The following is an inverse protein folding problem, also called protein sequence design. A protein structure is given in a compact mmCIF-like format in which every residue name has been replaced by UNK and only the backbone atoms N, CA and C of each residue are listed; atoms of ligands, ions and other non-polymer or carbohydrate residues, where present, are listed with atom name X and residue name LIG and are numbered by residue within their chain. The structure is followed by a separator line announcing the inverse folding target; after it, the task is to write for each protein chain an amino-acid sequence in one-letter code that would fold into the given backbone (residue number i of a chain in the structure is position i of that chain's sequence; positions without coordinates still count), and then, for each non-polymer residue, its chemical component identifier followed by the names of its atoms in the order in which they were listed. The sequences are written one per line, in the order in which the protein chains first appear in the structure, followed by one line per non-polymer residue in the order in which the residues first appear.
data_IF_740574040190
#
_entry.id   IF_740574040190
#
_cell.length_a   1.000
_cell.length_b   1.000
_cell.length_c   1.000
_cell.angle_alpha   90.00
_cell.angle_beta   90.00
_cell.angle_gamma   90.00
#
_symmetry.space_group_name_H-M   'P 1'
#
loop_
_entity.id
_entity.type
_entity.pdbx_description
1 polymer ?
#
# COMPACT_ATOMS: atom_id res chain seq x y z
N UNK A 1 20.96 13.67 -3.31
CA UNK A 1 21.61 12.58 -3.28
C UNK A 1 20.14 11.81 -4.80
N UNK A 2 18.99 11.58 -4.42
CA UNK A 2 18.08 11.11 -5.32
C UNK A 2 18.30 12.20 -6.82
N UNK A 3 18.59 13.35 -6.47
CA UNK A 3 18.48 14.43 -7.43
C UNK A 3 19.80 13.83 -8.74
N UNK A 4 20.67 13.07 -8.29
CA UNK A 4 21.68 12.24 -9.42
C UNK A 4 21.59 11.63 -9.84
N UNK A 5 20.56 10.72 -9.57
CA UNK A 5 20.25 9.24 -10.00
C UNK A 5 19.04 9.50 -11.23
N UNK A 6 18.32 11.46 -10.93
CA UNK A 6 17.77 11.76 -12.19
C UNK A 6 18.35 12.08 -13.27
N UNK A 7 19.52 12.83 -12.97
CA UNK A 7 20.28 13.65 -13.66
C UNK A 7 21.44 12.66 -14.95
N UNK A 8 21.62 11.28 -14.35
CA UNK A 8 22.99 10.38 -15.19
C UNK A 8 22.02 9.60 -16.34
N UNK A 9 20.76 9.15 -15.39
CA UNK A 9 20.02 8.64 -16.72
C UNK A 9 20.20 9.47 -18.18
N UNK A 10 20.63 9.65 -18.73
CA UNK A 10 20.69 10.37 -20.50
C UNK A 10 19.79 9.61 -21.11
N UNK A 11 18.76 9.29 -21.13
CA UNK A 11 17.22 9.02 -21.41
C UNK A 11 16.44 10.01 -21.20
N UNK A 12 16.82 11.51 -21.51
CA UNK A 12 15.76 12.28 -21.48
C UNK A 12 14.63 11.65 -21.44
N UNK A 13 13.60 11.51 -20.93
CA UNK A 13 11.99 10.69 -20.72
C UNK A 13 11.21 11.46 -21.77
N UNK A 14 11.72 10.93 -23.24
CA UNK A 14 10.71 11.48 -24.38
C UNK A 14 9.43 11.51 -24.05
N UNK A 15 8.99 12.41 -23.23
CA UNK A 15 8.07 13.21 -22.90
C UNK A 15 7.30 13.08 -24.00
N UNK A 16 7.82 13.93 -25.12
CA UNK A 16 7.18 13.58 -26.58
C UNK A 16 7.03 12.65 -27.10
N UNK A 17 8.00 11.56 -26.68
CA UNK A 17 7.17 10.25 -27.13
C UNK A 17 6.28 9.47 -26.73
N UNK A 18 6.04 9.40 -25.42
CA UNK A 18 5.08 8.88 -24.59
C UNK A 18 3.62 9.58 -25.25
N UNK A 19 3.71 10.84 -25.07
CA UNK A 19 2.63 11.98 -25.33
C UNK A 19 2.39 12.27 -26.62
N UNK A 20 3.60 12.20 -27.63
CA UNK A 20 3.35 12.34 -29.14
C UNK A 20 2.77 11.19 -29.70
N UNK A 21 2.81 10.15 -29.00
CA UNK A 21 2.13 8.66 -29.31
C UNK A 21 0.63 8.72 -29.60
N UNK A 22 0.16 8.30 -30.61
CA UNK A 22 -1.10 8.95 -30.89
C UNK A 22 -2.81 9.17 -30.00
N UNK A 23 -2.74 9.29 -28.99
CA UNK A 23 -3.40 9.44 -28.00
C UNK A 23 -4.73 10.40 -27.97
N UNK A 24 -4.06 11.68 -28.09
CA UNK A 24 -4.49 12.70 -28.02
C UNK A 24 -4.63 13.39 -26.54
N UNK A 25 -4.28 12.29 -25.88
CA UNK A 25 -4.51 12.69 -24.29
C UNK A 25 -3.83 14.70 -23.90
N UNK A 26 -3.11 15.15 -23.97
CA UNK A 26 -3.00 16.96 -24.13
C UNK A 26 -4.30 17.61 -24.28
N UNK A 27 -5.33 17.08 -25.37
CA UNK A 27 -6.33 17.88 -25.38
C UNK A 27 -7.51 17.38 -24.28
N UNK A 28 -7.29 16.46 -23.04
CA UNK A 28 -8.02 16.19 -22.36
C UNK A 28 -8.45 17.47 -20.85
N UNK A 29 -9.40 17.21 -20.87
CA UNK A 29 -9.15 18.23 -19.30
C UNK A 29 -8.57 17.94 -18.25
N UNK A 30 -8.73 16.42 -18.37
CA UNK A 30 -7.93 15.97 -16.91
C UNK A 30 -6.57 16.75 -17.34
N UNK A 31 -6.36 16.02 -18.06
CA UNK A 31 -4.60 16.21 -18.40
C UNK A 31 -4.32 18.14 -18.25
N UNK A 32 -4.93 19.43 -18.93
CA UNK A 32 -4.72 20.57 -18.77
C UNK A 32 -5.09 20.95 -17.14
N UNK A 33 -5.72 20.37 -16.63
CA UNK A 33 -5.96 20.59 -14.79
C UNK A 33 -4.63 19.94 -13.87
N UNK A 34 -3.62 18.76 -14.45
CA UNK A 34 -2.50 18.67 -13.99
C UNK A 34 -1.66 19.74 -13.77
N UNK A 35 -0.95 20.10 -12.58
CA UNK A 35 0.22 21.14 -12.66
C UNK A 35 1.51 20.05 -13.12
N UNK A 36 2.42 21.09 -13.36
CA UNK A 36 3.46 20.51 -14.19
C UNK A 36 4.25 18.91 -13.55
N UNK A 37 4.50 18.90 -12.11
CA UNK A 37 4.74 18.04 -11.85
C UNK A 37 3.68 16.64 -11.67
N UNK A 38 2.82 16.92 -11.51
CA UNK A 38 1.63 16.25 -11.73
C UNK A 38 1.77 15.52 -12.97
N UNK A 39 1.95 16.17 -14.59
CA UNK A 39 2.07 15.64 -16.06
C UNK A 39 3.66 14.49 -15.72
N UNK A 40 4.38 15.54 -15.17
CA UNK A 40 5.84 14.62 -15.22
C UNK A 40 6.20 13.26 -14.22
N UNK A 41 5.00 13.13 -13.25
CA UNK A 41 4.92 11.65 -12.51
C UNK A 41 3.38 10.80 -13.49
N UNK A 42 2.62 11.59 -14.32
CA UNK A 42 2.25 11.04 -15.15
C UNK A 42 2.53 9.85 -16.20
N UNK A 43 3.78 11.06 -17.14
CA UNK A 43 4.51 10.27 -17.90
C UNK A 43 5.28 9.55 -17.63
N UNK A 44 6.20 9.50 -16.10
CA UNK A 44 6.89 8.89 -15.48
C UNK A 44 6.15 7.63 -15.27
N UNK A 45 5.14 7.46 -14.52
CA UNK A 45 3.99 6.48 -14.80
C UNK A 45 4.02 5.12 -15.69
N UNK A 46 3.30 6.34 -16.84
CA UNK A 46 3.07 5.55 -18.64
C UNK A 46 4.35 4.64 -18.44
N UNK A 47 5.58 5.21 -18.66
CA UNK A 47 7.15 4.54 -18.95
C UNK A 47 6.86 3.41 -17.80
N UNK A 48 6.85 3.56 -16.75
CA UNK A 48 7.35 2.34 -15.55
C UNK A 48 6.47 1.34 -16.00
N UNK A 49 4.95 1.25 -16.33
CA UNK A 49 3.47 0.69 -16.81
C UNK A 49 4.02 -0.29 -18.15
N UNK A 50 4.93 0.35 -18.98
CA UNK A 50 5.25 -0.02 -20.40
C UNK A 50 6.53 -0.85 -19.81
N UNK A 51 7.54 -0.70 -18.84
CA UNK A 51 8.52 -1.10 -19.49
C UNK A 51 8.51 -2.41 -17.82
N UNK A 52 8.02 -1.83 -17.33
CA UNK A 52 8.00 -3.36 -15.75
C UNK A 52 6.55 -3.68 -15.39
N UNK A 53 5.38 -3.35 -16.41
CA UNK A 53 3.92 -4.04 -16.08
C UNK A 53 3.58 -3.21 -14.91
N UNK A 54 4.03 -2.61 -13.94
CA UNK A 54 3.43 -1.91 -12.58
C UNK A 54 3.91 -0.42 -12.60
N UNK A 55 3.86 0.30 -11.76
CA UNK A 55 4.25 1.88 -10.80
C UNK A 55 3.36 1.56 -9.66
N UNK A 56 4.56 2.47 -8.64
CA UNK A 56 3.28 2.58 -7.43
C UNK A 56 3.68 3.89 -7.26
N UNK A 57 3.01 5.09 -7.55
CA UNK A 57 2.33 6.45 -7.04
C UNK A 57 2.71 6.61 -5.40
N UNK A 58 3.79 6.80 -4.77
CA UNK A 58 3.39 7.09 -3.16
C UNK A 58 4.17 8.69 -2.80
N UNK A 59 3.15 9.56 -3.49
CA UNK A 59 3.31 11.10 -3.22
C UNK A 59 2.98 11.50 -2.16
N UNK A 60 2.87 12.17 -1.34
CA UNK A 60 2.70 12.89 0.19
C UNK A 60 0.99 12.63 -0.23
N UNK A 61 0.12 12.61 0.84
CA UNK A 61 -1.18 13.11 1.23
C UNK A 61 -1.21 14.38 0.65
N UNK A 62 -2.48 14.46 -0.63
CA UNK A 62 -2.77 16.03 -0.96
C UNK A 62 -2.28 16.65 -2.30
N UNK A 63 -1.01 15.76 -2.44
CA UNK A 63 -0.54 16.05 -3.52
C UNK A 63 -1.49 15.99 -4.98
N UNK A 64 -2.75 15.27 -4.68
CA UNK A 64 -3.49 14.82 -6.25
C UNK A 64 -2.98 13.30 -7.08
N UNK A 65 -3.03 12.60 -6.02
CA UNK A 65 -2.63 11.05 -6.47
C UNK A 65 -3.58 10.67 -7.74
N UNK A 66 -4.81 11.31 -7.40
CA UNK A 66 -6.29 10.62 -8.16
C UNK A 66 -6.22 11.31 -9.26
N UNK A 67 -5.75 12.51 -9.38
CA UNK A 67 -5.91 13.29 -11.02
C UNK A 67 -4.64 13.02 -11.67
N UNK A 68 -3.46 12.33 -10.92
CA UNK A 68 -2.64 11.54 -11.87
C UNK A 68 -3.21 10.24 -12.14
N UNK A 69 -3.89 9.14 -11.90
CA UNK A 69 -4.55 7.87 -11.99
C UNK A 69 -5.12 8.22 -12.56
N UNK A 70 -6.25 9.32 -12.62
CA UNK A 70 -7.48 9.68 -13.50
C UNK A 70 -6.81 10.16 -15.01
N UNK A 71 -5.65 10.77 -15.33
CA UNK A 71 -4.70 10.85 -16.56
C UNK A 71 -4.35 10.03 -16.93
N UNK A 72 -3.79 8.70 -16.21
CA UNK A 72 -3.10 7.32 -16.63
C UNK A 72 -3.92 6.68 -17.02
N UNK A 73 -5.05 6.66 -16.25
CA UNK A 73 -6.56 5.88 -16.98
C UNK A 73 -6.96 6.35 -18.19
N UNK A 74 -7.06 7.61 -18.97
CA UNK A 74 -7.72 8.46 -19.48
C UNK A 74 -6.64 8.23 -20.64
N UNK A 75 -5.69 8.38 -20.41
CA UNK A 75 -4.20 7.73 -21.43
C UNK A 75 -4.91 6.48 -22.13
N UNK A 76 -4.99 5.58 -21.17
CA UNK A 76 -5.31 3.86 -21.50
C UNK A 76 -6.47 3.83 -21.88
N UNK A 77 -7.69 4.45 -21.90
CA UNK A 77 -9.10 4.70 -22.35
C UNK A 77 -8.65 5.03 -24.03
N UNK A 78 -7.90 6.23 -24.40
CA UNK A 78 -7.58 6.60 -25.57
C UNK A 78 -6.83 5.63 -26.07
N UNK A 79 -6.62 4.43 -25.90
CA UNK A 79 -6.30 3.49 -26.77
C UNK A 79 -7.18 2.27 -26.38
N UNK A 80 -8.32 1.86 -26.20
CA UNK A 80 -8.92 1.23 -26.25
C UNK A 80 -8.80 0.57 -25.00
N UNK A 81 -8.14 0.26 -24.40
CA UNK A 81 -7.54 -0.69 -23.01
C UNK A 81 -9.09 -0.53 -22.35
N UNK A 82 -9.12 -1.65 -21.76
CA UNK A 82 -10.49 -1.39 -20.16
C UNK A 82 -9.83 -1.23 -19.17
N UNK A 83 -9.94 -0.47 -17.78
CA UNK A 83 -9.97 -0.32 -16.86
C UNK A 83 -10.71 -0.49 -15.93
N UNK A 84 -9.88 -0.95 -14.73
CA UNK A 84 -10.50 -1.41 -13.52
C UNK A 84 -10.00 -0.82 -12.39
N UNK A 85 -10.75 0.01 -11.68
CA UNK A 85 -10.55 0.40 -10.36
C UNK A 85 -10.89 -0.06 -9.19
N UNK A 86 -9.93 -0.59 -8.34
CA UNK A 86 -9.76 -1.53 -7.19
C UNK A 86 -10.20 -0.34 -6.29
N UNK A 87 -10.82 0.21 -5.22
CA UNK A 87 -10.85 1.25 -3.89
C UNK A 87 -11.78 0.83 -2.90
N UNK A 88 -11.15 1.41 -1.60
CA UNK A 88 -11.96 1.12 -0.38
C UNK A 88 -13.66 1.63 -0.63
N UNK A 89 -14.07 1.16 -0.26
CA UNK A 89 -15.65 0.84 -0.09
C UNK A 89 -15.73 2.14 0.75
N UNK A 90 -15.02 3.33 1.47
CA UNK A 90 -15.32 4.74 1.76
C UNK A 90 -14.81 5.37 0.38
N UNK A 91 -14.39 5.34 -0.53
CA UNK A 91 -13.39 5.89 -1.22
C UNK A 91 -14.15 5.98 -2.81
N UNK A 92 -15.08 4.53 -2.84
CA UNK A 92 -15.82 4.24 -3.83
C UNK A 92 -16.19 5.94 -4.85
N UNK A 93 -17.25 6.72 -4.26
CA UNK A 93 -17.86 7.68 -4.60
C UNK A 93 -17.10 8.71 -5.11
N UNK A 94 -15.46 8.57 -4.84
CA UNK A 94 -14.80 9.85 -5.42
C UNK A 94 -14.44 9.36 -6.73
N UNK A 95 -14.60 7.72 -7.10
CA UNK A 95 -14.20 7.02 -8.11
C UNK A 95 -15.24 7.41 -9.38
N UNK A 96 -16.15 6.76 -8.64
CA UNK A 96 -17.72 6.93 -9.56
C UNK A 96 -18.16 7.96 -10.02
N UNK A 97 -17.92 9.22 -9.28
CA UNK A 97 -18.01 10.56 -9.61
C UNK A 97 -17.80 11.35 -10.93
N UNK A 98 -16.19 10.78 -11.65
CA UNK A 98 -15.53 11.53 -12.30
C UNK A 98 -16.46 10.63 -13.97
N UNK A 99 -17.16 9.29 -13.95
CA UNK A 99 -17.95 8.93 -14.54
C UNK A 99 -19.15 9.39 -14.84
N UNK A 100 -20.05 9.86 -13.42
CA UNK A 100 -21.09 10.72 -13.60
C UNK A 100 -21.34 11.55 -14.66
N UNK A 101 -22.50 11.30 -15.26
CA UNK A 101 -23.25 12.69 -15.78
C UNK A 101 -23.90 14.08 -14.64
N UNK A 102 -22.75 14.07 -13.83
CA UNK A 102 -23.40 15.15 -13.04
C UNK A 102 -22.53 16.57 -12.81
N UNK A 103 -23.44 17.44 -12.11
CA UNK A 103 -22.46 19.16 -12.24
C UNK A 103 -21.50 18.94 -11.26
N UNK A 104 -21.30 18.01 -10.48
CA UNK A 104 -20.01 18.46 -9.49
C UNK A 104 -18.53 17.69 -10.36
N UNK A 105 -19.17 16.65 -11.29
CA UNK A 105 -17.93 16.32 -12.32
C UNK A 105 -17.13 17.15 -13.12
N UNK A 106 -15.75 18.01 -12.82
CA UNK A 106 -14.96 18.54 -13.26
C UNK A 106 -14.33 18.37 -14.45
N UNK A 107 -14.30 16.95 -14.69
CA UNK A 107 -14.07 16.55 -15.55
C UNK A 107 -15.18 15.36 -16.56
N UNK A 108 -16.18 15.61 -16.94
CA UNK A 108 -17.25 15.09 -17.21
C UNK A 108 -17.57 15.57 -19.35
N UNK A 109 -16.34 16.64 -19.48
CA UNK A 109 -16.58 16.12 -20.69
C UNK A 109 -15.02 15.28 -21.59
N UNK A 110 -14.43 14.83 -20.76
CA UNK A 110 -13.13 13.40 -20.47
C UNK A 110 -13.95 11.88 -21.18
N UNK A 111 -15.27 12.33 -20.06
CA UNK A 111 -16.02 10.96 -20.74
C UNK A 111 -15.70 9.66 -20.03
N UNK A 112 -15.06 9.57 -19.04
CA UNK A 112 -14.48 8.08 -17.90
C UNK A 112 -15.62 6.87 -18.71
N UNK A 113 -14.78 6.00 -18.58
CA UNK A 113 -15.60 4.34 -19.06
C UNK A 113 -14.69 3.61 -18.23
N UNK A 114 -14.48 3.66 -16.80
CA UNK A 114 -13.66 2.42 -16.13
C UNK A 114 -14.51 2.19 -15.07
N UNK A 115 -14.29 0.77 -14.64
CA UNK A 115 -14.83 -0.08 -13.93
C UNK A 115 -14.61 0.27 -12.40
N UNK A 116 -15.29 0.55 -11.82
CA UNK A 116 -15.52 0.83 -9.81
C UNK A 116 -15.85 -0.97 -9.39
N UNK A 117 -14.43 -1.45 -8.38
CA UNK A 117 -15.26 -2.43 -7.58
C UNK A 117 -14.68 -1.86 -6.52
N UNK A 118 -15.14 -2.60 -5.13
CA UNK A 118 -14.50 -2.71 -3.94
C UNK A 118 -13.33 -3.38 -3.89
N UNK A 119 -12.68 -3.42 -2.81
CA UNK A 119 -11.23 -3.93 -2.26
C UNK A 119 -12.03 -5.83 -1.98
N UNK A 120 -13.26 -5.31 -1.28
CA UNK A 120 -14.15 -6.60 -0.82
C UNK A 120 -14.28 -7.42 -1.53
N UNK A 121 -14.76 -6.69 -3.13
CA UNK A 121 -15.52 -7.55 -3.94
C UNK A 121 -14.67 -8.81 -4.50
N UNK A 122 -13.29 -8.66 -4.58
CA UNK A 122 -12.71 -9.60 -4.52
C UNK A 122 -12.46 -10.50 -3.86
N UNK A 123 -13.69 -10.68 -2.33
CA UNK A 123 -13.45 -11.75 -1.64
C UNK A 123 -14.87 -12.20 -2.23
N UNK A 124 -15.73 -12.18 -3.01
CA UNK A 124 -17.50 -12.58 -3.58
C UNK A 124 -17.08 -13.44 -5.04
N UNK A 125 -17.90 -14.18 -4.96
CA UNK A 125 -18.25 -14.87 -6.34
C UNK A 125 -19.89 -14.33 -6.92
N UNK A 126 -20.26 -13.66 -6.60
CA UNK A 126 -21.52 -13.18 -7.08
C UNK A 126 -21.98 -11.71 -6.37
N UNK A 127 -23.30 -11.56 -6.64
CA UNK A 127 -24.14 -10.47 -6.25
C UNK A 127 -23.47 -8.95 -6.74
N UNK A 128 -23.96 -7.91 -6.14
CA UNK A 128 -24.04 -6.78 -7.58
C UNK A 128 -23.25 -5.83 -6.25
N UNK A 129 -22.01 -5.67 -7.17
CA UNK A 129 -21.42 -4.08 -6.66
C UNK A 129 -21.68 -2.81 -7.42
N UNK A 130 -22.64 -1.67 -7.15
CA UNK A 130 -23.09 -0.87 -7.32
C UNK A 130 -24.09 -1.95 -9.14
N UNK A 131 -23.71 -1.12 -10.02
CA UNK A 131 -24.32 -1.77 -11.45
C UNK A 131 -23.93 -2.88 -11.84
N UNK A 132 -22.68 -3.18 -11.31
CA UNK A 132 -21.82 -4.50 -11.39
C UNK A 132 -22.27 -5.68 -10.85
N UNK A 133 -22.70 -7.05 -11.65
CA UNK A 133 -22.87 -8.12 -11.40
C UNK A 133 -21.55 -9.02 -10.83
N UNK A 134 -21.13 -9.34 -10.11
CA UNK A 134 -19.98 -9.85 -9.73
C UNK A 134 -19.57 -11.51 -10.51
N UNK A 135 -20.87 -11.91 -10.84
CA UNK A 135 -21.10 -13.35 -11.08
C UNK A 135 -21.04 -13.36 -12.44
N UNK A 136 -21.20 -12.13 -13.65
CA UNK A 136 -20.71 -11.54 -14.78
C UNK A 136 -19.27 -11.08 -15.48
N UNK A 137 -18.58 -10.90 -14.74
CA UNK A 137 -16.91 -10.13 -14.54
C UNK A 137 -16.26 -11.18 -14.88
N UNK A 138 -15.71 -10.63 -16.17
CA UNK A 138 -14.40 -11.36 -16.66
C UNK A 138 -12.94 -10.86 -15.89
N UNK A 139 -12.95 -11.32 -15.02
CA UNK A 139 -11.62 -11.04 -14.37
C UNK A 139 -10.20 -10.03 -14.82
N UNK A 140 -10.13 -11.65 -16.25
CA UNK A 140 -9.13 -11.67 -17.05
C UNK A 140 -8.87 -10.47 -17.96
N UNK A 141 -10.03 -9.65 -18.00
CA UNK A 141 -10.48 -8.64 -19.43
C UNK A 141 -9.82 -7.46 -18.99
N UNK A 142 -8.98 -7.17 -18.07
CA UNK A 142 -8.39 -5.48 -17.90
C UNK A 142 -7.24 -5.41 -18.65
N UNK A 143 -6.91 -4.56 -18.86
CA UNK A 143 -5.69 -4.12 -19.36
C UNK A 143 -4.93 -3.21 -18.37
N UNK A 144 -5.56 -2.51 -17.68
CA UNK A 144 -4.60 -2.23 -16.64
C UNK A 144 -5.66 -1.95 -15.55
N UNK A 145 -5.39 -2.48 -13.91
CA UNK A 145 -6.02 -2.26 -12.85
C UNK A 145 -5.18 -1.39 -11.94
N UNK A 146 -6.48 -0.28 -11.52
CA UNK A 146 -5.63 0.79 -10.37
C UNK A 146 -6.01 -0.05 -9.26
N UNK A 147 -4.86 -0.14 -8.07
CA UNK A 147 -5.20 -0.15 -6.94
C UNK A 147 -5.26 1.01 -6.08
N UNK A 148 -6.29 2.00 -5.07
CA UNK A 148 -6.52 2.96 -4.62
C UNK A 148 -6.24 2.31 -3.30
N UNK A 149 -5.30 3.04 -2.84
CA UNK A 149 -4.79 2.57 -0.90
C UNK A 149 -3.96 1.30 -0.80
N UNK A 150 -3.22 1.67 -2.04
CA UNK A 150 -2.69 -0.08 -2.85
C UNK A 150 -2.13 -1.32 -0.84
N UNK A 151 -1.89 -0.08 0.05
CA UNK A 151 -1.58 -0.60 1.13
C UNK A 151 -2.13 -1.76 2.05
N UNK A 152 -3.72 -1.93 1.43
CA UNK A 152 -4.71 -2.78 2.01
C UNK A 152 -4.20 -4.27 1.31
N UNK A 153 -3.69 -4.17 0.22
CA UNK A 153 -3.01 -5.66 -0.44
C UNK A 153 -1.71 -6.06 0.51
N UNK A 154 -0.79 -5.64 1.10
CA UNK A 154 0.46 -5.72 1.44
C UNK A 154 0.50 -6.86 2.13
N UNK A 155 -0.40 -7.98 2.78
CA UNK A 155 -0.66 -8.91 3.11
C UNK A 155 -1.19 -10.02 2.46
N UNK A 156 0.02 -11.26 2.51
CA UNK A 156 -0.63 -12.41 1.76
C UNK A 156 -0.98 -13.45 2.65
N UNK A 157 -2.76 -13.13 3.07
CA UNK A 157 -3.15 -13.77 3.91
C UNK A 157 -3.30 -14.99 3.68
N UNK A 158 -2.59 -16.03 4.49
CA UNK A 158 -2.77 -17.67 3.99
C UNK A 158 -4.06 -18.46 4.92
N UNK A 159 -5.40 -18.09 4.85
CA UNK A 159 -6.37 -18.85 5.29
C UNK A 159 -6.53 -20.27 4.58
N UNK A 160 -6.54 -21.14 5.80
CA UNK A 160 -6.62 -22.18 5.11
C UNK A 160 -8.04 -22.37 4.40
N UNK A 161 -8.63 -22.92 3.22
CA UNK A 161 -9.47 -23.40 2.53
C UNK A 161 -10.19 -22.03 1.88
N UNK A 162 -9.70 -20.91 1.70
CA UNK A 162 -10.29 -19.84 1.00
C UNK A 162 -9.32 -18.77 0.23
N UNK A 163 -9.67 -18.60 -0.52
CA UNK A 163 -9.05 -17.70 -1.93
C UNK A 163 -8.84 -16.44 -1.21
N UNK A 164 -7.57 -15.81 -0.93
CA UNK A 164 -7.72 -14.37 -0.60
C UNK A 164 -7.93 -13.17 -1.73
N UNK A 165 -8.10 -11.76 -1.42
CA UNK A 165 -8.59 -10.86 -1.71
C UNK A 165 -6.39 -10.39 -3.27
N UNK A 166 -5.65 -10.44 -2.45
CA UNK A 166 -4.28 -11.01 -2.86
C UNK A 166 -4.27 -12.39 -3.97
N UNK A 167 -4.40 -13.26 -3.57
CA UNK A 167 -4.66 -14.17 -4.54
C UNK A 167 -5.20 -14.13 -5.31
N UNK A 168 -6.83 -14.08 -5.47
CA UNK A 168 -7.87 -13.57 -6.89
C UNK A 168 -7.19 -12.55 -7.54
N UNK A 169 -6.42 -11.54 -6.75
CA UNK A 169 -6.34 -10.23 -7.49
C UNK A 169 -5.01 -10.94 -8.70
N UNK A 170 -3.72 -11.72 -7.88
CA UNK A 170 -2.55 -11.85 -8.55
C UNK A 170 -2.78 -12.82 -9.63
N UNK A 171 -4.35 -14.26 -9.30
CA UNK A 171 -4.06 -15.22 -10.42
C UNK A 171 -5.18 -15.00 -11.09
N UNK A 172 -6.04 -14.31 -11.15
CA UNK A 172 -7.06 -14.15 -12.23
C UNK A 172 -7.48 -12.76 -12.62
N UNK A 173 -6.72 -11.74 -12.50
CA UNK A 173 -6.31 -10.75 -12.93
C UNK A 173 -5.15 -10.99 -13.34
N UNK A 174 -4.18 -10.69 -12.76
CA UNK A 174 -3.34 -10.46 -13.60
C UNK A 174 -2.08 -11.69 -14.10
N UNK A 175 -2.26 -12.80 -13.06
CA UNK A 175 -1.55 -13.87 -14.53
C UNK A 175 -2.57 -14.66 -15.58
N UNK A 176 -3.89 -14.85 -15.11
CA UNK A 176 -4.44 -15.34 -15.81
C UNK A 176 -5.82 -14.24 -17.17
N UNK A 177 -5.11 -13.26 -16.98
CA UNK A 177 -5.67 -12.19 -17.37
C UNK A 177 -4.91 -12.36 -18.97
N UNK A 178 -5.38 -10.56 -19.81
CA UNK A 178 -4.90 -10.06 -20.68
C UNK A 178 -3.28 -9.58 -20.02
N UNK A 179 -2.62 -9.35 -20.76
CA UNK A 179 -0.93 -8.67 -20.36
C UNK A 179 -1.43 -7.06 -19.10
N UNK A 180 -1.95 -7.87 -18.07
CA UNK A 180 -2.74 -6.59 -16.88
C UNK A 180 -1.51 -5.72 -17.02
N UNK A 181 -1.38 -4.48 -16.93
CA UNK A 181 -0.74 -3.31 -16.20
C UNK A 181 -1.36 -2.90 -14.82
N UNK A 182 -0.53 -2.67 -13.36
CA UNK A 182 -0.93 -2.48 -12.23
C UNK A 182 -0.52 -1.02 -11.69
N UNK A 183 -1.13 0.05 -11.84
CA UNK A 183 -0.88 0.79 -11.22
C UNK A 183 -1.41 0.83 -9.56
N UNK A 184 -0.68 1.49 -8.90
CA UNK A 184 -0.87 1.23 -7.44
C UNK A 184 -0.51 2.73 -6.73
N UNK A 185 -2.03 2.75 -5.55
CA UNK A 185 -1.77 4.48 -4.85
C UNK A 185 -1.77 4.11 -3.90
N UNK A 186 -0.58 4.75 -3.17
CA UNK A 186 -0.32 4.81 -1.47
C UNK A 186 0.42 6.09 -1.34
N UNK A 187 -0.10 6.17 -0.10
CA UNK A 187 0.58 7.58 0.66
C UNK A 187 1.92 6.79 1.02
N UNK A 188 1.41 5.76 2.02
CA UNK A 188 2.68 4.75 2.40
C UNK A 188 2.82 3.24 2.00
N UNK A 189 2.92 3.21 1.16
CA UNK A 189 3.53 2.11 0.33
C UNK A 189 4.40 0.77 1.34
N UNK A 190 4.99 1.43 2.16
CA UNK A 190 5.62 0.92 3.31
C UNK A 190 5.13 1.31 4.53
N UNK A 191 4.69 0.62 5.46
CA UNK A 191 4.22 0.27 7.11
C UNK A 191 4.91 0.35 7.93
N UNK A 192 4.81 -1.15 8.06
CA UNK A 192 5.89 -1.51 9.21
C UNK A 192 7.21 -2.74 8.74
N UNK A 193 7.14 -3.13 7.58
CA UNK A 193 8.19 -4.05 7.02
C UNK A 193 8.46 -3.88 5.60
N UNK A 194 9.25 -3.83 4.72
CA UNK A 194 10.10 -3.65 3.70
C UNK A 194 9.44 -4.96 2.94
N UNK A 195 8.70 -5.86 3.70
CA UNK A 195 7.90 -7.67 2.78
C UNK A 195 7.08 -6.82 2.33
N UNK A 196 6.40 -5.34 2.84
CA UNK A 196 4.67 -5.29 2.19
C UNK A 196 5.13 -4.36 1.40
N UNK A 197 6.15 -3.99 0.72
CA UNK A 197 6.55 -3.35 -0.43
C UNK A 197 6.76 -4.35 -1.39
N UNK A 198 7.11 -5.59 -0.86
CA UNK A 198 7.46 -6.70 -2.03
C UNK A 198 6.44 -7.36 -2.83
N UNK A 199 5.36 -7.17 -1.25
CA UNK A 199 4.30 -7.89 -1.93
C UNK A 199 3.28 -7.08 -3.28
N UNK A 200 3.55 -5.86 -2.80
CA UNK A 200 2.90 -4.73 -3.94
C UNK A 200 3.69 -4.86 -5.22
N UNK A 201 4.92 -5.05 -5.06
CA UNK A 201 5.68 -5.06 -6.13
C UNK A 201 5.90 -6.16 -7.04
N UNK A 202 4.91 -7.64 -6.40
CA UNK A 202 5.07 -9.10 -7.23
C UNK A 202 3.57 -8.65 -7.69
N UNK A 203 2.59 -7.76 -8.23
CA UNK A 203 2.04 -7.33 -9.07
C UNK A 203 2.19 -6.71 -10.16
N UNK A 204 3.32 -5.81 -9.85
CA UNK A 204 3.99 -5.51 -11.34
C UNK A 204 4.42 -6.44 -12.40
N UNK A 205 5.64 -7.18 -11.62
CA UNK A 205 6.38 -8.22 -11.76
C UNK A 205 5.58 -9.88 -11.94
N UNK A 206 4.22 -10.15 -11.95
CA UNK A 206 3.44 -11.25 -11.68
C UNK A 206 3.80 -12.45 -10.87
N UNK A 207 4.70 -11.94 -9.73
CA UNK A 207 5.43 -12.58 -8.50
C UNK A 207 6.45 -13.49 -9.08
N UNK A 208 6.79 -12.68 -10.08
CA UNK A 208 8.04 -13.34 -10.55
C UNK A 208 9.31 -12.60 -9.85
N UNK A 209 10.38 -13.32 -9.38
CA UNK A 209 11.47 -12.69 -8.37
C UNK A 209 12.94 -12.07 -9.41
N UNK A 210 12.90 -12.94 -10.71
CA UNK A 210 14.01 -12.36 -11.38
C UNK A 210 13.55 -11.27 -12.08
N UNK A 211 12.16 -10.90 -12.47
CA UNK A 211 11.62 -10.24 -13.37
C UNK A 211 12.49 -8.89 -13.72
N UNK A 212 13.33 -8.50 -12.84
CA UNK A 212 14.26 -7.22 -12.95
C UNK A 212 15.76 -7.50 -12.93
N UNK A 213 16.01 -8.66 -13.51
CA UNK A 213 17.40 -9.06 -13.81
C UNK A 213 17.86 -8.38 -14.60
N UNK A 214 17.64 -8.16 -15.73
CA UNK A 214 17.79 -7.07 -16.85
C UNK A 214 18.36 -5.74 -16.26
N UNK A 215 17.60 -5.49 -15.76
CA UNK A 215 17.72 -3.73 -14.86
C UNK A 215 18.59 -3.74 -13.83
N UNK A 216 19.48 -4.59 -13.59
CA UNK A 216 20.64 -4.88 -12.39
C UNK A 216 20.06 -5.43 -10.52
N UNK A 217 18.81 -6.04 -11.04
CA UNK A 217 18.14 -6.53 -9.53
C UNK A 217 18.17 -7.91 -9.73
N UNK A 218 19.09 -8.89 -9.02
CA UNK A 218 19.32 -10.14 -9.61
C UNK A 218 18.00 -11.22 -8.52
N UNK A 219 17.50 -10.20 -7.30
CA UNK A 219 16.34 -11.02 -7.45
C UNK A 219 16.07 -9.82 -6.13
N UNK A 220 14.67 -9.49 -6.30
CA UNK A 220 13.46 -9.04 -5.53
C UNK A 220 13.70 -9.22 -3.97
N UNK A 221 13.37 -10.74 -3.70
CA UNK A 221 13.35 -11.12 -2.57
C UNK A 221 14.51 -11.21 -1.74
N UNK A 222 15.37 -11.49 -2.35
CA UNK A 222 17.27 -11.47 -1.83
C UNK A 222 17.21 -9.31 -1.87
N UNK A 223 16.95 -8.66 -2.25
CA UNK A 223 16.74 -7.11 -2.27
C UNK A 223 16.26 -6.67 -0.75
N UNK A 224 15.08 -7.10 -1.36
CA UNK A 224 14.08 -6.55 -0.14
C UNK A 224 14.70 -7.26 1.46
N UNK A 225 14.94 -8.65 1.41
CA UNK A 225 15.15 -9.22 2.45
C UNK A 225 16.97 -8.69 3.53
N UNK A 226 17.64 -8.16 2.43
CA UNK A 226 18.64 -7.79 2.94
C UNK A 226 18.25 -5.95 3.26
N UNK A 227 18.21 -5.27 2.74
CA UNK A 227 17.44 -4.15 3.24
C UNK A 227 16.35 -4.12 4.22
N UNK A 228 15.55 -5.25 4.76
CA UNK A 228 14.99 -5.31 5.60
C UNK A 228 15.97 -5.83 7.03
N UNK A 229 16.64 -6.18 7.01
CA UNK A 229 18.14 -6.92 8.11
C UNK A 229 18.90 -5.52 8.16
N UNK A 230 18.98 -4.48 7.10
CA UNK A 230 19.45 -3.16 7.30
C UNK A 230 18.97 -2.05 8.24
N UNK A 231 17.63 -2.07 7.91
CA UNK A 231 16.71 -1.31 8.17
C UNK A 231 16.40 -2.12 10.25
N UNK A 232 16.56 -2.94 10.53
CA UNK A 232 16.46 -3.41 11.67
C UNK A 232 17.77 -2.99 12.62
N UNK A 233 18.68 -3.31 11.76
CA UNK A 233 20.26 -2.90 12.97
C UNK A 233 20.27 -1.63 12.71
N UNK A 234 19.35 -0.39 12.01
CA UNK A 234 19.70 1.00 12.15
C UNK A 234 18.33 0.93 12.89
N UNK A 235 17.35 -0.14 13.52
CA UNK A 235 16.46 0.57 14.76
C UNK A 235 17.18 -0.02 15.59
N UNK A 236 18.24 -0.64 15.78
CA UNK A 236 18.54 -1.03 17.19
C UNK A 236 20.09 -0.20 17.22
N UNK A 237 20.40 0.75 16.50
CA UNK A 237 21.41 1.71 16.83
C UNK A 237 20.80 2.16 18.00
N UNK A 238 22.13 3.59 19.09
CA UNK A 238 21.46 4.17 19.66
C UNK A 238 20.66 5.58 18.63
N UNK A 239 20.23 6.23 19.90
CA UNK A 239 19.31 7.42 19.41
C UNK A 239 20.13 8.28 18.70
N UNK A 240 21.59 9.03 19.19
CA UNK A 240 22.67 9.60 18.28
C UNK A 240 23.00 9.45 16.97
N UNK A 241 23.16 7.80 16.60
CA UNK A 241 23.50 7.66 15.42
C UNK A 241 22.37 7.06 14.59
N UNK A 242 21.28 7.51 15.29
CA UNK A 242 20.16 7.31 14.03
C UNK A 242 19.87 8.66 12.82
N UNK A 243 20.41 8.36 12.03
CA UNK A 243 20.14 9.67 11.05
C UNK A 243 19.72 9.01 9.35
N UNK A 244 18.83 9.56 9.26
CA UNK A 244 18.50 9.65 7.97
C UNK A 244 19.17 8.82 7.27
N UNK A 245 20.78 10.14 7.23
CA UNK A 245 21.59 9.40 6.42
C UNK A 245 22.49 8.40 5.99
N UNK A 246 22.62 7.91 7.16
CA UNK A 246 23.26 6.61 7.65
C UNK A 246 22.47 5.53 7.62
N UNK A 247 20.93 5.86 7.58
CA UNK A 247 19.74 4.88 7.09
C UNK A 247 20.01 4.50 5.52
N UNK A 248 19.69 5.73 4.68
CA UNK A 248 19.98 5.07 3.15
C UNK A 248 21.47 4.89 2.60
N UNK A 249 22.57 5.22 3.77
CA UNK A 249 23.56 4.23 3.31
C UNK A 249 23.43 2.96 3.52
N UNK A 250 23.21 2.13 4.91
CA UNK A 250 22.74 0.83 5.24
C UNK A 250 21.33 0.00 4.20
N UNK A 251 20.72 1.03 3.55
CA UNK A 251 19.85 -0.17 2.64
C UNK A 251 20.61 -0.35 1.60
N UNK A 252 21.54 0.32 0.95
CA UNK A 252 22.35 0.08 -0.49
C UNK A 252 22.12 0.60 -1.43
N UNK A 253 22.79 0.52 -2.81
CA UNK A 253 22.00 0.88 -3.95
C UNK A 253 20.88 -0.01 -4.95
N UNK A 254 21.22 -1.49 -4.36
CA UNK A 254 20.16 -2.45 -5.44
C UNK A 254 18.92 -1.75 -4.51
N UNK A 255 18.45 -1.40 -2.93
CA UNK A 255 17.14 -1.52 -3.22
C UNK A 255 16.12 -0.28 -3.52
N UNK A 256 17.15 1.09 -3.87
CA UNK A 256 16.48 2.67 -4.31
C UNK A 256 16.41 2.22 -5.95
N UNK A 257 17.95 1.22 -6.41
CA UNK A 257 17.20 0.58 -7.59
C UNK A 257 16.36 0.29 -7.90
N UNK A 258 15.19 -0.84 -6.91
CA UNK A 258 14.29 -1.11 -7.11
C UNK A 258 13.67 -0.73 -6.72
N UNK A 259 13.64 0.33 -5.62
CA UNK A 259 12.29 1.92 -5.57
C UNK A 259 12.19 2.67 -7.05
N UNK A 260 13.03 2.91 -7.45
CA UNK A 260 13.44 3.69 -8.60
C UNK A 260 12.68 3.34 -9.70
N UNK A 261 13.24 2.18 -10.27
CA UNK A 261 12.00 1.01 -11.22
C UNK A 261 10.77 1.19 -10.86
N UNK A 262 10.55 1.08 -9.91
CA UNK A 262 8.54 0.74 -9.67
C UNK A 262 8.27 1.72 -8.92
N UNK A 263 8.27 2.94 -8.23
CA UNK A 263 8.06 4.33 -7.82
C UNK A 263 8.04 5.39 -8.02
N UNK A 264 6.99 5.94 -7.63
CA UNK A 264 7.24 7.72 -8.06
C UNK A 264 6.72 7.81 -6.57
N UNK A 265 7.85 9.33 -6.05
CA UNK A 265 7.31 9.35 -4.70
C UNK A 265 7.45 10.99 -4.54
N UNK A 266 6.70 11.92 -4.29
CA UNK A 266 7.65 13.14 -3.88
C UNK A 266 6.55 13.46 -2.82
N UNK A 267 7.49 14.37 -2.01
CA UNK A 267 6.96 15.20 -0.70
C UNK A 267 6.60 16.61 -1.35
N UNK A 268 6.11 17.57 -0.24
CA UNK A 268 5.52 18.60 -0.46
C UNK A 268 6.33 19.56 -0.93
N UNK A 269 7.80 19.34 0.14
CA UNK A 269 8.97 20.22 0.24
C UNK A 269 9.83 20.07 -1.17
N UNK A 270 9.95 18.56 -1.81
CA UNK A 270 10.20 18.01 -2.95
C UNK A 270 9.89 18.91 -3.65
N UNK A 271 8.54 19.07 -4.12
CA UNK A 271 7.59 19.81 -5.22
C UNK A 271 8.00 21.33 -5.00
N UNK A 272 7.80 22.10 -3.87
CA UNK A 272 8.15 23.43 -3.54
C UNK A 272 10.08 23.31 -4.27
N UNK A 273 10.80 22.78 -3.86
CA UNK A 273 12.22 23.11 -4.43
C UNK A 273 12.37 23.18 -5.59
N UNK A 274 11.91 21.56 -6.53
CA UNK A 274 11.94 21.65 -7.93
C UNK A 274 10.96 22.18 -8.65
N UNK A 275 10.13 22.19 -8.64
CA UNK A 275 9.15 22.84 -9.28
C UNK A 275 8.55 24.37 -9.36
N UNK A 276 8.86 24.65 -7.55
CA UNK A 276 8.30 26.24 -6.82
C UNK A 276 7.21 25.89 -7.04
N UNK A 277 6.58 27.49 -6.45
CA UNK A 277 5.01 27.52 -5.84
C UNK A 277 4.45 28.39 -6.80
N UNK A 278 4.52 28.92 -8.62
CA UNK A 278 3.72 29.88 -9.14
C UNK A 278 2.63 28.86 -9.46
N UNK A 279 2.81 27.67 -9.40
CA UNK A 279 1.63 26.56 -10.24
C UNK A 279 0.66 26.43 -9.08
N UNK A 280 1.38 25.98 -8.13
CA UNK A 280 0.45 25.05 -6.76
C UNK A 280 0.35 26.11 -5.76
N UNK A 281 0.64 26.82 -5.96
CA UNK A 281 0.89 28.42 -4.57
C UNK A 281 1.72 27.84 -3.20
N UNK A 282 1.87 27.81 -2.36
CA UNK A 282 2.59 27.88 -1.15
C UNK A 282 1.90 26.51 0.07
N UNK A 283 2.58 25.65 0.13
CA UNK A 283 1.87 24.58 1.20
C UNK A 283 1.68 25.38 2.52
N UNK A 284 0.67 24.66 3.02
CA UNK A 284 0.34 25.02 4.50
C UNK A 284 1.82 24.45 4.85
N UNK A 285 2.03 25.53 6.45
CA UNK A 285 3.19 25.12 6.90
C UNK A 285 2.26 24.24 7.95
N UNK A 286 3.02 22.88 9.13
CA UNK A 286 2.65 22.25 9.71
C UNK A 286 3.14 22.63 10.82
N UNK A 287 1.76 22.92 11.66
CA UNK A 287 2.69 23.24 13.30
C UNK A 287 3.21 22.33 13.83
N UNK A 288 3.80 22.53 15.14
CA UNK A 288 3.96 21.20 16.20
C UNK A 288 2.53 20.96 16.81
N UNK A 289 2.12 19.48 16.52
CA UNK A 289 0.59 19.24 17.56
C UNK A 289 0.45 19.36 18.98
N UNK A 290 -0.62 20.55 18.99
CA UNK A 290 -0.95 20.43 20.18
C UNK A 290 -1.86 19.33 21.03
N UNK A 291 -1.08 19.04 22.24
CA UNK A 291 -1.74 17.94 22.78
C UNK A 291 -2.32 18.26 23.93
N UNK A 292 -3.74 18.26 23.42
CA UNK A 292 -4.75 19.01 24.28
C UNK A 292 -5.21 17.68 25.64
N UNK A 293 -4.87 17.79 26.68
CA UNK A 293 -5.40 17.04 27.90
C UNK A 293 -6.43 17.26 28.36
N UNK A 294 -7.68 16.97 27.94
CA UNK A 294 -9.01 17.85 28.11
C UNK A 294 -9.24 16.33 29.04
N UNK A 295 -10.39 16.41 30.61
CA UNK A 295 -10.44 15.61 31.59
C UNK A 295 -11.77 15.72 30.60
N UNK A 296 -12.22 14.10 30.65
CA UNK A 296 -13.63 13.72 30.06
C UNK A 296 -14.54 13.54 30.76
N UNK A 297 -14.29 13.78 32.39
CA UNK A 297 -14.87 13.69 33.35
C UNK A 297 -14.83 14.61 34.14
N UNK A 298 -15.81 15.64 33.49
CA UNK A 298 -15.89 16.93 34.47
C UNK A 298 -16.76 16.49 35.87
N UNK A 299 -17.39 15.57 35.99
CA UNK A 299 -18.11 15.64 37.21
C UNK A 299 -17.38 14.23 38.53
N UNK A 300 -16.23 13.87 37.80
CA UNK A 300 -15.46 12.93 38.45
C UNK A 300 -16.34 11.40 38.99
N UNK A 301 -16.95 10.85 38.19
CA UNK A 301 -17.91 9.97 38.34
C UNK A 301 -16.82 8.39 37.54
N UNK A 302 -16.16 8.91 36.84
CA UNK A 302 -15.23 8.01 36.56
C UNK A 302 -13.94 7.46 37.29
N UNK A 303 -13.70 6.03 37.01
CA UNK A 303 -12.49 5.59 38.05
C UNK A 303 -11.07 6.36 36.69
N UNK A 304 -10.16 7.25 36.95
CA UNK A 304 -8.85 7.11 36.39
C UNK A 304 -8.55 6.12 35.34
N UNK A 305 -8.08 6.06 33.61
CA UNK A 305 -8.23 5.54 33.03
C UNK A 305 -6.84 4.22 34.09
N UNK A 306 -5.80 4.87 34.43
CA UNK A 306 -4.66 4.29 35.29
C UNK A 306 -5.24 3.41 36.05
N UNK A 307 -6.53 3.79 36.50
CA UNK A 307 -7.08 2.82 37.78
C UNK A 307 -7.63 1.88 37.22
N UNK A 308 -8.67 1.74 36.20
CA UNK A 308 -8.99 0.86 35.50
C UNK A 308 -8.11 -0.04 34.81
N UNK A 309 -7.03 0.18 34.33
CA UNK A 309 -6.37 -0.36 33.67
C UNK A 309 -5.16 -1.69 34.80
N UNK A 310 -5.10 -0.51 35.66
CA UNK A 310 -4.55 -1.82 36.85
C UNK A 310 -5.38 -2.80 37.30
N UNK A 311 -6.82 -2.71 37.54
CA UNK A 311 -8.00 -4.02 37.85
C UNK A 311 -7.68 -5.02 36.59
N UNK A 312 -7.69 -4.28 35.29
CA UNK A 312 -8.10 -4.75 34.21
C UNK A 312 -6.37 -5.93 33.87
N UNK A 313 -4.99 -5.38 34.37
CA UNK A 313 -4.40 -6.23 34.74
C UNK A 313 -4.36 -7.70 35.76
N UNK A 314 -5.42 -7.09 36.73
CA UNK A 314 -5.60 -7.99 38.15
C UNK A 314 -6.00 -8.87 37.18
N UNK A 315 -6.98 -9.04 36.28
CA UNK A 315 -7.96 -10.11 35.83
C UNK A 315 -6.97 -11.14 35.05
N UNK A 316 -6.87 -12.57 35.74
CA UNK A 316 -6.10 -13.85 35.28
C UNK A 316 -6.89 -13.82 34.35
N UNK A 317 -8.00 -13.76 33.56
CA UNK A 317 -8.57 -14.91 32.26
C UNK A 317 -8.42 -15.92 31.96
N UNK A 318 -8.58 -16.97 33.08
CA UNK A 318 -8.26 -17.87 33.47
C UNK A 318 -8.71 -18.98 32.59
N UNK A 319 -10.27 -18.95 32.00
CA UNK A 319 -10.93 -19.49 30.61
C UNK A 319 -9.84 -19.71 29.30
N UNK A 320 -9.23 -18.08 28.73
CA UNK A 320 -8.03 -18.14 28.13
C UNK A 320 -7.11 -18.68 28.25
N UNK A 321 -6.45 -19.00 29.14
CA UNK A 321 -5.42 -19.52 29.53
C UNK A 321 -5.51 -20.89 30.54
N UNK A 322 -5.83 -21.52 30.20
CA UNK A 322 -6.14 -23.21 30.78
C UNK A 322 -4.62 -23.71 31.13
N UNK A 323 -3.59 -23.73 30.35
CA UNK A 323 -2.54 -24.18 30.39
C UNK A 323 -1.45 -23.29 31.53
N UNK A 324 -2.05 -21.90 32.11
CA UNK A 324 -1.18 -21.65 33.42
C UNK A 324 -1.37 -22.31 34.61
N UNK A 325 -2.99 -22.70 34.88
CA UNK A 325 -3.80 -24.02 36.07
C UNK A 325 -3.27 -25.05 35.70
N UNK A 326 -2.16 -25.52 34.83
CA UNK A 326 -1.84 -27.50 34.88
C UNK A 326 -0.78 -27.82 36.07
N UNK A 327 -1.09 -28.39 36.75
CA UNK A 327 -0.17 -29.15 37.72
C UNK A 327 1.37 -29.13 37.74
N UNK A 328 2.54 -28.42 38.14
CA UNK A 328 3.85 -28.52 37.35
C UNK A 328 4.21 -29.82 37.05
N UNK A 329 3.78 -31.13 37.66
CA UNK A 329 4.11 -32.51 37.26
C UNK A 329 3.71 -32.94 35.79
N UNK A 330 2.96 -32.41 35.40
CA UNK A 330 1.96 -32.60 33.91
C UNK A 330 2.08 -31.32 32.98
N UNK A 331 3.01 -30.33 33.65
CA UNK A 331 3.00 -29.37 32.93
C UNK A 331 4.17 -30.15 31.15
N UNK A 332 5.40 -30.66 31.42
CA UNK A 332 5.95 -31.37 30.53
C UNK A 332 5.38 -31.78 29.26
N UNK A 333 4.34 -32.95 29.82
CA UNK A 333 3.14 -33.69 28.82
C UNK A 333 2.23 -33.10 27.77
N UNK A 334 2.08 -31.96 28.57
CA UNK A 334 0.94 -30.64 28.18
C UNK A 334 1.86 -30.21 27.27
N UNK A 335 2.96 -29.64 27.42
CA UNK A 335 3.53 -28.89 26.56
C UNK A 335 3.73 -29.58 25.50
N UNK A 336 4.42 -30.96 25.82
CA UNK A 336 4.63 -31.78 24.22
C UNK A 336 3.27 -32.37 23.59
N UNK A 337 2.09 -32.26 24.08
CA UNK A 337 1.05 -32.22 23.52
C UNK A 337 0.75 -31.24 22.22
N UNK A 338 1.14 -29.66 22.71
CA UNK A 338 0.34 -28.32 21.84
C UNK A 338 1.03 -27.76 21.75
N UNK A 339 2.54 -28.15 21.73
CA UNK A 339 3.88 -27.89 21.32
C UNK A 339 3.41 -27.93 19.68
N UNK A 340 3.55 -26.90 18.76
CA UNK A 340 3.84 -27.05 16.96
C UNK A 340 5.27 -26.73 16.42
N UNK A 341 5.85 -27.51 15.84
CA UNK A 341 6.91 -27.24 15.10
C UNK A 341 6.79 -26.43 13.74
N UNK A 342 7.85 -24.66 13.96
CA UNK A 342 7.07 -23.64 13.11
C UNK A 342 7.75 -23.88 12.00
N UNK A 343 7.20 -24.11 11.12
CA UNK A 343 6.75 -24.87 9.65
C UNK A 343 8.21 -23.47 8.79
N UNK A 344 9.30 -24.10 8.41
CA UNK A 344 10.34 -23.25 7.50
C UNK A 344 11.73 -22.89 9.04
N UNK A 345 11.64 -23.22 10.73
CA UNK A 345 12.33 -22.57 11.39
C UNK A 345 13.00 -23.60 12.53
N UNK A 346 14.05 -23.26 13.11
CA UNK A 346 14.07 -24.46 14.43
C UNK A 346 13.57 -23.81 15.23
N UNK A 347 12.37 -22.86 15.54
CA UNK A 347 11.46 -22.19 16.62
C UNK A 347 10.41 -23.53 16.86
N UNK A 348 10.03 -23.84 18.32
CA UNK A 348 8.60 -24.15 18.91
C UNK A 348 8.20 -23.32 19.18
N UNK A 349 6.73 -22.88 18.37
CA UNK A 349 5.53 -22.56 18.81
C UNK A 349 4.80 -23.52 20.31
N UNK A 350 4.79 -23.06 21.39
CA UNK A 350 4.25 -23.20 22.55
C UNK A 350 3.29 -22.37 22.92
N UNK A 351 1.86 -23.28 23.01
CA UNK A 351 0.71 -23.10 23.05
C UNK A 351 0.59 -22.13 24.41
N UNK A 352 1.47 -22.03 25.35
CA UNK A 352 1.28 -20.85 26.44
C UNK A 352 1.49 -19.46 25.95
N UNK A 353 2.72 -19.81 25.35
CA UNK A 353 2.94 -18.43 24.73
C UNK A 353 1.51 -17.36 24.04
N UNK A 354 0.96 -18.22 23.31
CA UNK A 354 -0.09 -18.19 22.64
C UNK A 354 -1.51 -17.40 23.36
N UNK A 355 -1.15 -18.24 24.39
CA UNK A 355 -2.43 -18.02 25.43
C UNK A 355 -2.11 -17.01 26.50
N UNK A 356 -0.66 -16.48 26.49
CA UNK A 356 -0.45 -15.27 26.98
C UNK A 356 -0.47 -13.92 26.10
N UNK A 357 -0.33 -13.81 24.81
CA UNK A 357 -0.35 -13.09 24.05
C UNK A 357 -1.93 -12.82 23.46
N UNK A 358 -2.86 -13.73 23.32
CA UNK A 358 -4.42 -13.42 23.77
C UNK A 358 -4.74 -13.10 24.78
N UNK A 359 -4.49 -13.20 26.15
CA UNK A 359 -4.77 -12.69 27.41
C UNK A 359 -4.15 -10.75 27.15
N UNK A 360 -2.71 -10.48 26.67
CA UNK A 360 -2.78 -9.28 26.64
C UNK A 360 -3.65 -8.46 25.65
N UNK A 361 -4.09 -9.23 24.41
CA UNK A 361 -4.83 -8.59 23.27
C UNK A 361 -6.43 -8.59 23.73
N UNK A 362 -6.60 -9.31 24.96
CA UNK A 362 -7.89 -9.29 24.99
C UNK A 362 -8.12 -7.95 26.17
N UNK A 363 -6.74 -7.73 27.01
CA UNK A 363 -6.77 -6.57 28.24
C UNK A 363 -6.74 -5.21 27.44
N UNK A 364 -6.06 -5.25 26.18
CA UNK A 364 -5.77 -4.15 25.08
C UNK A 364 -7.32 -3.80 24.48
N UNK A 365 -8.19 -4.91 23.91
CA UNK A 365 -9.82 -4.97 23.86
C UNK A 365 -10.77 -4.07 24.53
N UNK A 366 -10.37 -4.13 25.77
CA UNK A 366 -11.20 -3.87 27.00
C UNK A 366 -11.25 -2.47 26.86
N UNK A 367 -10.02 -2.10 27.16
CA UNK A 367 -9.42 -0.85 27.25
C UNK A 367 -9.72 -0.49 25.87
N UNK A 368 -9.60 -0.41 25.01
CA UNK A 368 -10.03 0.43 23.43
C UNK A 368 -11.19 0.71 23.39
N UNK A 369 -12.13 -0.24 23.96
CA UNK A 369 -14.34 -0.31 24.00
C UNK A 369 -14.79 0.53 25.73
N UNK A 370 -13.64 1.08 25.82
CA UNK A 370 -14.35 2.38 27.33
C UNK A 370 -13.90 3.30 26.88
#
# INVERSE_FOLDING_TARGET
MLHRLFQDSGDEMDEERIVKSATGIRNTVVWKKLFKFQRDGVVGAIDKLNRFGGCIIADSVGLGKTFEALAIIKYHELRNDRVLVLAPKRLRDNWTLYKANDKRNILAADRFNYDVLNHTDLSRDGGLSGDIDLSHVNWGNYDLVVIDESHNFRNKATHKGKESRYDRLMRRIIREGVKTRVLMLSATPVNNRLADLRNQIAFATEGDDAALMEHGIASIEATTRKAQAQFNRWLALDEAEKTPSQLVEMLGFDYFTLLDHLTIARSRRHVEKYYGTSETGRFPDRLPPINIKADVDLAGEFRAIRDINQEIRRLTLASYAPLRYVLPHKQAAYDAKYSTQVRGGEGFFRQADREESLIHLLRVNVLKRM
#
